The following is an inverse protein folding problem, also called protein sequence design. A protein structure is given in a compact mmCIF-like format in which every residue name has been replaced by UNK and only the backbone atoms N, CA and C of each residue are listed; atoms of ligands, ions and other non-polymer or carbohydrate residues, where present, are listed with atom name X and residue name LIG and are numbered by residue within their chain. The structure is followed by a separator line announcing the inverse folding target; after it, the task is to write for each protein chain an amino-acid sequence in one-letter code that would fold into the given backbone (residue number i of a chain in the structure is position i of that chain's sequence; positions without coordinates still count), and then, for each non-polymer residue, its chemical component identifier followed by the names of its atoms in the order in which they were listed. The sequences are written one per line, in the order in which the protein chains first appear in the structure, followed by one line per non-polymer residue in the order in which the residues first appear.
data_IF_778654901887
#
_entry.id   IF_778654901887
#
_cell.length_a   1.000
_cell.length_b   1.000
_cell.length_c   1.000
_cell.angle_alpha   90.00
_cell.angle_beta   90.00
_cell.angle_gamma   90.00
#
_symmetry.space_group_name_H-M   'P 1'
#
loop_
_entity.id
_entity.type
_entity.pdbx_description
1 polymer ?
#
# COMPACT_ATOMS: atom_id res chain seq x y z
N UNK A 1 -6.77 -4.29 -15.59
CA UNK A 1 -8.02 -4.46 -16.45
C UNK A 1 -8.15 -6.13 -16.52
N UNK A 2 -9.16 -6.47 -15.98
CA UNK A 2 -9.83 -7.92 -16.15
C UNK A 2 -8.63 -8.67 -15.05
N UNK A 3 -8.29 -8.89 -14.45
CA UNK A 3 -7.11 -9.44 -13.81
C UNK A 3 -7.99 -11.05 -13.38
N UNK A 4 -7.14 -11.58 -13.52
CA UNK A 4 -7.56 -13.20 -13.27
C UNK A 4 -5.87 -13.94 -13.10
N UNK A 5 -6.19 -14.71 -11.88
CA UNK A 5 -4.90 -15.29 -11.02
C UNK A 5 -5.40 -16.59 -10.67
N UNK A 6 -4.81 -17.41 -10.67
CA UNK A 6 -4.51 -18.84 -9.71
C UNK A 6 -3.38 -19.58 -9.36
N UNK A 7 -2.82 -20.38 -8.08
CA UNK A 7 -1.57 -20.47 -8.09
C UNK A 7 -1.41 -21.95 -8.39
N UNK A 8 -2.45 -22.69 -9.18
CA UNK A 8 -2.36 -23.45 -9.75
C UNK A 8 -3.26 -23.83 -10.89
N UNK A 9 -2.66 -24.46 -11.98
CA UNK A 9 -3.58 -24.32 -13.31
C UNK A 9 -4.93 -25.02 -12.69
N UNK A 10 -5.38 -26.02 -12.26
CA UNK A 10 -6.59 -26.69 -11.38
C UNK A 10 -6.92 -25.87 -10.29
N UNK A 11 -6.54 -25.24 -10.05
CA UNK A 11 -6.96 -24.21 -8.51
C UNK A 11 -8.32 -23.49 -9.02
N UNK A 12 -9.23 -22.90 -8.10
CA UNK A 12 -10.11 -21.75 -8.40
C UNK A 12 -9.30 -20.28 -8.56
N UNK A 13 -10.06 -19.31 -9.41
CA UNK A 13 -9.03 -18.14 -9.11
C UNK A 13 -9.61 -17.27 -7.51
N UNK A 14 -8.29 -17.00 -7.32
CA UNK A 14 -8.04 -16.39 -6.35
C UNK A 14 -8.75 -14.84 -6.60
N UNK A 15 -7.85 -14.08 -8.08
CA UNK A 15 -8.67 -13.37 -8.53
C UNK A 15 -9.59 -13.96 -9.73
N UNK A 16 -10.54 -13.09 -10.35
CA UNK A 16 -11.38 -13.25 -10.98
C UNK A 16 -12.13 -12.05 -12.25
N UNK A 17 -11.40 -11.81 -12.88
CA UNK A 17 -12.24 -10.25 -13.53
C UNK A 17 -11.63 -9.05 -12.45
N UNK A 18 -10.66 -9.01 -12.03
CA UNK A 18 -10.41 -7.41 -10.69
C UNK A 18 -9.83 -6.42 -11.74
N UNK A 19 -10.63 -5.56 -11.65
CA UNK A 19 -10.95 -4.11 -12.36
C UNK A 19 -10.51 -3.38 -11.45
N UNK A 20 -9.74 -2.03 -11.54
CA UNK A 20 -9.75 -1.17 -10.74
C UNK A 20 -8.65 -0.20 -10.88
N UNK A 21 -8.86 1.47 -10.58
CA UNK A 21 -7.83 2.67 -11.50
C UNK A 21 -7.25 3.03 -10.61
N UNK A 22 -6.78 4.05 -10.65
CA UNK A 22 -6.24 5.29 -9.91
C UNK A 22 -5.68 6.28 -10.90
N UNK A 23 -6.07 7.39 -10.38
CA UNK A 23 -5.56 8.79 -10.74
C UNK A 23 -4.50 9.20 -10.05
N UNK A 24 -3.31 9.77 -11.14
CA UNK A 24 -1.78 10.31 -10.18
C UNK A 24 -2.62 11.35 -9.11
N UNK A 25 -1.60 10.83 -7.74
CA UNK A 25 -1.51 11.58 -6.96
C UNK A 25 -2.82 11.40 -5.95
N UNK A 26 -3.88 10.08 -6.21
CA UNK A 26 -4.52 9.71 -5.61
C UNK A 26 -4.38 8.47 -4.79
N UNK A 27 -5.21 8.12 -3.76
CA UNK A 27 -4.72 7.07 -2.38
C UNK A 27 -6.14 6.42 -2.68
N UNK A 28 -5.93 5.12 -3.66
CA UNK A 28 -7.15 3.86 -3.14
C UNK A 28 -6.54 2.89 -1.71
N UNK A 29 -7.43 3.03 -1.59
CA UNK A 29 -7.94 1.78 -0.43
C UNK A 29 -8.23 0.47 -0.71
N UNK A 30 -7.43 -0.50 -0.78
CA UNK A 30 -7.80 -1.95 -0.86
C UNK A 30 -8.76 -2.54 0.50
N UNK A 31 -10.17 -2.58 0.75
CA UNK A 31 -10.61 -3.37 1.80
C UNK A 31 -10.83 -4.80 1.54
N UNK A 32 -11.30 -5.47 2.62
CA UNK A 32 -11.97 -7.36 2.54
C UNK A 32 -11.47 -7.75 3.75
N UNK A 33 -12.24 -8.63 3.62
CA UNK A 33 -11.56 -9.59 4.93
C UNK A 33 -10.26 -10.23 4.49
N UNK A 34 -9.80 -11.04 5.38
CA UNK A 34 -8.56 -11.81 5.55
C UNK A 34 -8.83 -12.87 4.43
N UNK A 35 -7.51 -13.51 3.53
CA UNK A 35 -8.20 -14.51 2.47
C UNK A 35 -8.83 -13.64 0.91
N UNK A 36 -8.99 -12.52 1.00
CA UNK A 36 -9.87 -11.97 -0.10
C UNK A 36 -9.30 -11.93 -1.21
N UNK A 37 -7.92 -12.29 -1.10
CA UNK A 37 -6.92 -11.91 -2.54
C UNK A 37 -6.12 -10.65 -2.36
N UNK A 38 -6.12 -9.33 -1.09
CA UNK A 38 -5.63 -8.27 -0.93
C UNK A 38 -3.92 -8.56 -1.81
N UNK A 39 -3.37 -8.92 -0.58
CA UNK A 39 -1.58 -9.47 -1.19
C UNK A 39 -1.76 -10.40 -2.51
N UNK A 40 -2.43 -11.25 -2.68
CA UNK A 40 -2.73 -11.66 -4.22
C UNK A 40 -2.37 -10.69 -5.47
N UNK A 41 -3.21 -9.59 -5.47
CA UNK A 41 -3.09 -8.50 -6.16
C UNK A 41 -2.30 -7.95 -6.08
N UNK A 42 -1.78 -6.99 -5.33
CA UNK A 42 -0.53 -6.59 -4.84
C UNK A 42 0.89 -7.26 -5.71
N UNK A 43 0.64 -8.53 -5.19
CA UNK A 43 2.04 -9.53 -6.29
C UNK A 43 1.83 -9.67 -7.14
N UNK A 44 1.12 -9.44 -8.27
CA UNK A 44 0.70 -9.45 -9.76
C UNK A 44 1.09 -7.71 -10.10
N UNK A 45 0.22 -6.70 -9.11
CA UNK A 45 0.64 -5.78 -9.73
C UNK A 45 2.28 -5.67 -9.54
N UNK A 46 3.43 -5.68 -8.85
CA UNK A 46 4.35 -5.90 -8.21
C UNK A 46 5.22 -6.44 -9.29
N UNK A 47 4.65 -7.46 -10.04
CA UNK A 47 5.51 -8.42 -11.14
C UNK A 47 5.73 -9.93 -10.23
N UNK A 48 5.72 -9.91 -9.37
CA UNK A 48 6.12 -11.20 -8.16
C UNK A 48 5.54 -12.28 -8.29
N UNK A 49 4.22 -12.41 -9.11
CA UNK A 49 3.53 -13.34 -9.55
C UNK A 49 2.82 -12.59 -11.27
N UNK A 50 2.74 -13.94 -12.01
CA UNK A 50 2.11 -13.40 -13.20
C UNK A 50 0.96 -13.72 -13.24
N UNK A 51 -0.12 -12.71 -13.63
CA UNK A 51 -1.75 -13.62 -13.81
C UNK A 51 -1.87 -14.21 -15.34
N UNK A 52 -2.88 -14.57 -14.87
CA UNK A 52 -3.17 -15.88 -15.97
C UNK A 52 -3.82 -15.15 -17.17
N UNK A 53 -4.79 -13.99 -16.67
CA UNK A 53 -4.73 -13.22 -18.05
C UNK A 53 -5.52 -11.34 -17.28
N UNK A 54 -5.70 -10.83 -18.39
CA UNK A 54 -6.23 -9.37 -18.08
C UNK A 54 -5.08 -8.38 -18.04
N UNK A 55 -4.61 -7.51 -18.00
CA UNK A 55 -3.52 -6.16 -17.94
C UNK A 55 -3.77 -5.83 -16.71
N UNK A 56 -2.04 -4.83 -16.92
CA UNK A 56 -2.10 -3.64 -15.96
C UNK A 56 -0.85 -2.77 -16.07
N UNK A 57 -1.77 -1.65 -16.60
CA UNK A 57 -0.97 -0.59 -17.04
C UNK A 57 -0.76 0.73 -16.15
N UNK A 58 0.17 1.31 -16.37
CA UNK A 58 1.06 1.90 -15.70
C UNK A 58 1.51 3.58 -16.64
N UNK A 59 0.37 4.10 -16.69
CA UNK A 59 0.68 5.82 -17.98
C UNK A 59 0.81 5.18 -19.17
N UNK A 60 0.19 4.26 -19.60
CA UNK A 60 -0.54 3.91 -21.05
C UNK A 60 0.89 2.79 -21.40
N UNK A 61 1.67 2.15 -20.23
CA UNK A 61 2.65 1.19 -20.65
C UNK A 61 2.41 -0.12 -20.08
N UNK A 62 1.96 -1.16 -20.45
CA UNK A 62 1.82 -2.90 -20.18
C UNK A 62 2.56 -3.13 -19.43
N UNK A 63 2.09 -2.80 -17.90
CA UNK A 63 3.00 -3.85 -17.08
C UNK A 63 3.10 -5.27 -16.87
N UNK A 64 2.47 -6.01 -17.69
CA UNK A 64 2.24 -7.37 -17.74
C UNK A 64 3.99 -8.17 -18.44
N UNK A 65 4.05 -7.05 -19.44
CA UNK A 65 5.06 -7.02 -20.42
C UNK A 65 6.14 -6.70 -19.63
N UNK A 66 6.48 -5.49 -19.04
CA UNK A 66 7.63 -5.11 -18.99
C UNK A 66 8.02 -5.85 -17.34
N UNK A 67 10.18 -5.67 -17.90
CA UNK A 67 10.77 -6.14 -17.18
C UNK A 67 10.43 -5.78 -16.00
N UNK A 68 11.67 -6.89 -14.82
CA UNK A 68 11.71 -6.42 -13.61
C UNK A 68 12.32 -4.90 -12.94
N UNK A 69 13.01 -4.43 -13.56
CA UNK A 69 14.01 -3.32 -13.41
C UNK A 69 12.90 -2.50 -14.55
N UNK A 70 12.04 -1.92 -14.96
CA UNK A 70 11.22 -1.14 -15.80
C UNK A 70 10.14 -0.65 -14.98
N UNK A 71 9.57 -2.07 -14.22
CA UNK A 71 8.29 -1.75 -13.17
C UNK A 71 8.91 -1.44 -11.47
N UNK A 72 10.23 -2.12 -11.69
CA UNK A 72 10.77 -1.11 -10.04
C UNK A 72 10.71 0.38 -10.31
N UNK A 73 10.98 0.79 -11.35
CA UNK A 73 11.14 2.32 -11.75
C UNK A 73 10.10 2.66 -11.85
N UNK A 74 8.87 2.14 -11.49
CA UNK A 74 7.58 2.36 -11.68
C UNK A 74 6.70 2.95 -10.55
N UNK A 75 7.10 1.27 -9.67
CA UNK A 75 6.31 0.77 -8.88
C UNK A 75 7.14 0.57 -7.85
N UNK A 76 6.73 0.95 -6.40
CA UNK A 76 7.22 0.47 -4.81
C UNK A 76 6.84 0.05 -4.56
N UNK A 77 7.05 -0.63 -3.42
CA UNK A 77 6.64 -1.57 -2.57
C UNK A 77 6.88 -1.14 -0.32
N UNK A 78 6.16 -1.21 0.09
CA UNK A 78 6.23 -1.32 1.12
C UNK A 78 5.54 -2.20 1.64
N UNK A 79 6.00 -3.41 2.88
CA UNK A 79 5.75 -4.62 3.09
C UNK A 79 4.90 -4.24 4.85
N UNK A 80 4.40 -5.36 4.77
CA UNK A 80 3.83 -5.13 6.21
C UNK A 80 5.06 -5.54 7.38
N UNK A 81 5.58 -6.13 7.07
CA UNK A 81 7.16 -6.73 7.65
C UNK A 81 7.95 -6.42 6.83
N UNK A 82 8.93 -5.29 7.34
CA UNK A 82 10.22 -5.16 7.20
C UNK A 82 11.50 -5.18 7.57
N UNK A 83 12.12 -6.72 6.93
CA UNK A 83 13.28 -7.16 7.38
C UNK A 83 14.14 -6.33 6.70
N UNK A 84 15.11 -5.78 7.37
CA UNK A 84 16.44 -4.69 7.11
C UNK A 84 17.47 -5.28 7.17
N UNK A 85 18.10 -6.55 8.53
CA UNK A 85 19.24 -7.26 8.26
C UNK A 85 19.88 -6.06 9.45
N UNK A 86 20.99 -6.05 9.41
CA UNK A 86 22.09 -5.61 9.79
C UNK A 86 22.35 -3.91 9.26
N UNK A 87 21.74 -3.80 7.94
CA UNK A 87 22.33 -2.36 6.93
C UNK A 87 21.84 -1.49 7.92
N UNK A 88 22.69 0.18 7.73
CA UNK A 88 23.07 1.47 7.77
C UNK A 88 21.39 2.03 7.14
N UNK A 89 21.16 3.07 8.00
CA UNK A 89 19.45 3.52 7.20
C UNK A 89 20.48 4.05 5.47
N UNK A 90 21.16 4.73 5.66
CA UNK A 90 21.99 5.28 4.61
C UNK A 90 21.73 4.11 3.08
N UNK A 91 22.19 2.67 3.50
CA UNK A 91 22.23 1.80 2.58
C UNK A 91 21.35 1.15 2.43
N UNK A 92 20.09 1.20 3.44
CA UNK A 92 18.75 0.58 3.29
C UNK A 92 17.85 1.25 2.31
N UNK A 93 18.25 2.81 2.33
CA UNK A 93 17.53 3.64 1.44
C UNK A 93 17.90 3.09 0.32
N UNK A 94 19.44 3.45 0.07
CA UNK A 94 20.13 3.17 -1.30
C UNK A 94 19.94 1.89 -1.92
N UNK A 95 19.52 0.51 -1.21
CA UNK A 95 18.91 -0.32 -2.00
C UNK A 95 17.47 0.16 -2.86
N UNK A 96 17.15 0.60 -2.53
CA UNK A 96 15.87 1.62 -3.44
C UNK A 96 16.55 2.31 -4.64
N UNK A 97 17.62 2.43 -5.02
CA UNK A 97 18.33 2.76 -6.32
C UNK A 97 18.81 1.74 -7.23
N UNK A 98 18.75 -0.02 -6.63
CA UNK A 98 18.95 -0.78 -7.50
C UNK A 98 18.77 -0.68 -8.49
N UNK A 99 17.80 -0.76 -9.25
CA UNK A 99 16.86 -0.47 -10.28
C UNK A 99 17.52 0.35 -11.29
N UNK A 100 18.25 1.34 -10.53
CA UNK A 100 18.77 2.49 -11.64
C UNK A 100 20.55 1.81 -11.52
N UNK A 101 21.17 0.87 -10.57
CA UNK A 101 22.47 0.65 -10.52
C UNK A 101 22.87 -0.06 -11.88
N UNK A 102 24.46 0.48 -12.72
CA UNK A 102 24.69 0.19 -13.58
C UNK A 102 25.74 -1.26 -12.85
N UNK A 103 27.19 -0.68 -12.59
CA UNK A 103 27.94 -1.99 -12.21
C UNK A 103 27.92 -1.90 -10.54
N UNK A 104 28.39 -0.24 -10.33
CA UNK A 104 28.05 0.59 -8.82
C UNK A 104 26.91 1.78 -9.34
N UNK A 105 26.73 1.81 -7.24
CA UNK A 105 25.90 2.95 -7.46
C UNK A 105 26.94 4.49 -8.44
N UNK A 106 26.14 5.77 -9.04
CA UNK A 106 26.64 6.98 -9.18
C UNK A 106 26.17 7.98 -8.31
N UNK A 107 27.23 8.97 -8.21
CA UNK A 107 27.04 10.15 -7.47
C UNK A 107 25.79 10.46 -7.77
N UNK A 108 24.81 10.46 -8.69
CA UNK A 108 23.37 10.81 -8.79
C UNK A 108 22.58 10.12 -7.74
N UNK A 109 23.16 8.93 -7.29
CA UNK A 109 22.09 7.68 -6.87
C UNK A 109 22.16 8.15 -5.74
N UNK A 110 23.81 8.48 -5.11
CA UNK A 110 23.88 9.32 -3.30
C UNK A 110 23.37 10.79 -3.40
N UNK A 111 23.23 11.32 -4.51
CA UNK A 111 22.56 12.52 -4.34
C UNK A 111 20.93 12.61 -4.01
N UNK A 112 20.18 11.26 -4.58
CA UNK A 112 18.54 11.39 -4.38
C UNK A 112 18.46 10.85 -2.95
N UNK A 113 19.20 9.53 -2.51
CA UNK A 113 19.57 9.09 -0.70
C UNK A 113 19.43 10.31 -0.45
N UNK A 114 20.40 11.22 -0.17
CA UNK A 114 20.78 12.22 0.60
C UNK A 114 20.15 13.14 0.98
N UNK A 115 19.27 13.64 -0.40
CA UNK A 115 18.12 14.53 -0.39
C UNK A 115 16.64 13.68 0.47
N UNK A 116 16.46 12.27 0.16
CA UNK A 116 15.54 11.85 1.22
C UNK A 116 15.60 12.03 2.60
N UNK A 117 17.00 11.49 2.46
CA UNK A 117 17.59 11.67 4.30
C UNK A 117 17.53 12.82 4.61
N UNK A 118 17.64 14.32 4.51
CA UNK A 118 17.11 15.35 4.86
C UNK A 118 16.07 15.65 4.62
N UNK A 119 15.12 15.46 3.97
CA UNK A 119 13.68 15.75 3.58
C UNK A 119 13.03 14.80 4.45
N UNK A 120 13.07 13.46 5.05
CA UNK A 120 12.58 13.06 5.74
C UNK A 120 13.08 13.02 7.36
N UNK A 121 14.20 13.83 7.20
CA UNK A 121 15.03 14.11 8.98
C UNK A 121 15.29 13.09 9.39
N UNK A 122 16.27 11.64 8.44
CA UNK A 122 16.66 11.17 8.93
C UNK A 122 18.37 11.05 9.40
N UNK A 123 18.76 12.35 9.40
CA UNK A 123 20.29 12.67 9.55
C UNK A 123 20.76 12.02 10.29
N UNK A 124 20.70 11.99 11.78
CA UNK A 124 21.15 11.63 12.84
C UNK A 124 21.23 9.95 12.93
N UNK A 125 20.08 9.31 11.92
CA UNK A 125 19.97 8.04 12.16
C UNK A 125 20.58 7.26 10.78
N UNK A 126 21.13 8.00 9.65
CA UNK A 126 21.49 7.61 8.44
C UNK A 126 22.64 6.71 8.40
N UNK A 127 23.37 6.37 9.47
CA UNK A 127 24.71 5.68 9.73
C UNK A 127 24.56 4.88 10.89
N UNK A 128 23.32 4.64 11.48
CA UNK A 128 22.70 3.63 12.73
C UNK A 128 22.35 2.41 11.83
N UNK A 129 22.70 1.58 12.67
CA UNK A 129 22.02 0.00 12.13
C UNK A 129 20.48 0.37 12.22
N UNK A 130 19.59 0.10 11.10
CA UNK A 130 18.08 -0.25 11.13
C UNK A 130 17.45 -1.08 12.36
N UNK A 131 18.29 -2.27 12.60
CA UNK A 131 18.08 -3.60 13.61
C UNK A 131 17.46 -2.70 15.20
N UNK A 132 18.74 -1.53 15.26
CA UNK A 132 18.56 -0.65 16.58
C UNK A 132 16.96 0.36 16.88
N UNK A 133 16.24 0.68 15.83
CA UNK A 133 15.29 1.51 15.38
C UNK A 133 13.95 1.00 16.20
N UNK A 134 13.34 1.72 16.41
CA UNK A 134 11.69 1.78 16.57
C UNK A 134 11.31 1.18 15.39
N UNK A 135 9.51 0.66 15.93
CA UNK A 135 8.87 0.25 14.56
C UNK A 135 8.52 1.44 13.82
N UNK A 136 8.08 2.75 14.42
CA UNK A 136 7.96 3.67 13.70
C UNK A 136 9.20 3.97 12.93
N UNK A 137 10.19 4.49 13.10
CA UNK A 137 11.36 4.83 12.79
C UNK A 137 11.43 3.67 11.14
N UNK A 138 11.73 2.16 11.58
CA UNK A 138 11.71 1.25 10.69
C UNK A 138 10.81 1.38 9.60
N UNK A 139 9.64 1.70 9.80
CA UNK A 139 8.85 2.24 8.40
C UNK A 139 8.80 3.76 8.01
N UNK A 140 9.21 4.31 8.32
CA UNK A 140 9.83 5.43 7.79
C UNK A 140 10.78 5.33 6.57
N UNK A 141 11.58 4.46 7.40
CA UNK A 141 13.15 4.10 6.66
C UNK A 141 12.89 3.30 5.39
N UNK A 142 11.56 2.49 5.46
CA UNK A 142 10.82 1.85 4.11
C UNK A 142 9.87 2.66 3.22
N UNK A 143 9.52 3.83 3.80
CA UNK A 143 8.86 4.90 2.62
C UNK A 143 10.12 5.26 2.30
N UNK A 144 11.28 5.78 2.98
CA UNK A 144 12.38 6.69 2.46
C UNK A 144 13.02 5.43 1.47
N UNK A 145 12.80 4.38 1.57
CA UNK A 145 13.54 3.43 0.81
C UNK A 145 12.69 3.61 -0.75
N UNK A 146 11.59 3.15 -0.45
CA UNK A 146 10.79 3.43 -1.34
C UNK A 146 10.27 4.73 -2.72
N UNK A 147 10.95 5.84 -1.59
CA UNK A 147 10.95 7.60 -2.54
C UNK A 147 12.26 6.78 -3.28
N UNK A 148 13.38 6.39 -3.00
CA UNK A 148 14.47 5.90 -4.03
C UNK A 148 14.45 5.68 -4.78
N UNK A 149 13.39 4.75 -5.36
CA UNK A 149 13.30 4.39 -6.43
C UNK A 149 12.07 5.58 -7.49
N UNK A 150 11.85 6.23 -7.11
CA UNK A 150 11.50 8.07 -7.53
C UNK A 150 10.03 6.81 -8.44
N UNK A 151 9.36 6.24 -7.41
CA UNK A 151 8.28 5.73 -8.44
C UNK A 151 6.98 6.45 -8.71
N UNK A 152 5.66 6.20 -9.55
CA UNK A 152 4.82 6.63 -9.82
C UNK A 152 3.33 6.18 -9.38
N UNK A 153 3.95 4.58 -8.13
CA UNK A 153 2.45 4.24 -7.57
C UNK A 153 3.91 3.68 -6.24
N UNK A 154 3.02 3.67 -5.17
CA UNK A 154 3.35 3.06 -3.82
C UNK A 154 2.81 2.02 -3.57
N UNK A 155 2.87 0.82 -3.60
CA UNK A 155 1.37 -0.35 -2.95
C UNK A 155 2.37 -0.34 -1.24
N UNK A 156 1.46 -0.10 -0.44
CA UNK A 156 1.51 -0.56 0.69
C UNK A 156 0.81 -1.30 1.48
N UNK A 157 1.41 -2.51 2.00
CA UNK A 157 0.69 -3.84 2.32
C UNK A 157 0.51 -3.66 3.87
N UNK A 158 -0.80 -3.26 4.64
CA UNK A 158 -0.59 -2.55 6.01
C UNK A 158 0.21 -1.91 6.65
N UNK A 159 0.64 -0.81 5.99
CA UNK A 159 1.96 0.24 6.73
C UNK A 159 1.79 0.55 8.09
N UNK A 160 0.76 0.14 8.80
CA UNK A 160 0.57 1.02 10.00
C UNK A 160 0.23 0.02 10.90
N UNK A 161 0.19 -1.42 10.53
CA UNK A 161 0.10 -2.68 11.01
C UNK A 161 1.14 -2.77 12.46
N UNK A 162 0.33 -3.05 13.63
CA UNK A 162 1.65 -3.29 14.67
C UNK A 162 2.68 -2.01 15.16
N UNK A 163 1.70 -0.11 14.95
CA UNK A 163 2.63 0.92 15.14
C UNK A 163 1.47 0.99 16.38
N UNK A 164 2.11 2.18 17.15
CA UNK A 164 0.85 2.84 18.10
C UNK A 164 0.44 3.98 17.52
N UNK A 165 -0.58 4.89 17.82
CA UNK A 165 -1.50 5.61 17.42
C UNK A 165 -0.66 6.69 16.62
N UNK A 166 0.09 7.16 17.50
CA UNK A 166 1.26 8.22 17.32
C UNK A 166 1.86 7.98 15.86
N UNK A 167 2.77 6.85 15.48
CA UNK A 167 3.43 6.50 14.80
C UNK A 167 2.49 6.02 13.44
N UNK A 168 1.10 5.26 13.84
CA UNK A 168 0.33 5.45 12.52
C UNK A 168 -0.04 6.72 12.20
N UNK A 169 -0.35 7.69 12.74
CA UNK A 169 -0.92 8.99 12.02
C UNK A 169 0.33 9.62 11.77
N UNK A 170 2.03 9.25 11.92
CA UNK A 170 2.95 9.85 11.02
C UNK A 170 3.47 9.25 9.89
N UNK A 171 2.62 8.19 9.79
CA UNK A 171 3.16 7.35 8.34
C UNK A 171 2.04 7.66 7.90
N UNK A 172 0.43 7.94 7.71
CA UNK A 172 -0.77 8.27 7.20
C UNK A 172 -0.18 9.64 6.67
N UNK A 173 0.33 10.60 7.49
CA UNK A 173 0.74 12.26 7.50
C UNK A 173 1.60 12.10 5.53
N UNK A 174 2.53 11.14 6.60
CA UNK A 174 3.74 11.10 5.04
C UNK A 174 3.27 10.45 3.94
N UNK A 175 2.57 9.54 3.84
CA UNK A 175 1.79 9.37 2.84
C UNK A 175 0.66 10.17 1.69
N UNK A 176 0.17 10.98 2.53
CA UNK A 176 -0.39 11.90 2.05
C UNK A 176 0.41 12.73 1.60
N UNK A 177 1.54 13.25 2.31
CA UNK A 177 2.52 14.10 1.36
C UNK A 177 3.25 13.77 0.59
N UNK A 178 3.02 11.80 0.24
CA UNK A 178 4.05 12.01 -1.35
C UNK A 178 2.78 12.01 -2.22
N UNK A 179 1.28 11.56 -1.79
CA UNK A 179 0.49 11.46 -2.97
C UNK A 179 0.05 13.03 -3.24
N UNK A 180 0.14 13.96 -2.40
CA UNK A 180 -0.41 15.15 -3.04
C UNK A 180 0.40 16.61 -3.34
N UNK A 181 1.93 16.13 -1.99
CA UNK A 181 2.78 17.47 -3.07
C UNK A 181 3.75 16.95 -4.47
N UNK A 182 3.74 14.95 -4.34
CA UNK A 182 4.86 14.46 -5.52
C UNK A 182 3.70 13.94 -6.47
N UNK A 183 2.77 14.03 -6.47
CA UNK A 183 1.77 13.44 -7.22
C UNK A 183 1.93 11.59 -7.74
N UNK A 184 2.81 11.06 -6.17
CA UNK A 184 2.54 9.84 -6.53
C UNK A 184 1.41 9.05 -5.85
N UNK A 185 0.79 8.03 -6.49
CA UNK A 185 -0.45 7.17 -6.10
C UNK A 185 -0.22 6.70 -5.41
N UNK A 186 -0.70 6.56 -4.29
CA UNK A 186 -0.55 4.96 -3.53
C UNK A 186 -1.63 4.05 -3.35
N UNK A 187 -1.61 2.89 -3.27
CA UNK A 187 -2.21 1.74 -3.43
C UNK A 187 -2.32 0.91 -2.12
N UNK A 188 -3.11 1.41 -0.98
CA UNK A 188 -3.02 0.63 0.43
C UNK A 188 -3.90 -0.54 0.81
N UNK A 189 -3.35 -1.67 1.50
CA UNK A 189 -4.55 -1.87 2.25
C UNK A 189 -4.28 -1.93 3.73
N UNK A 190 -5.55 -1.62 4.28
CA UNK A 190 -5.87 -1.57 5.61
C UNK A 190 -7.29 -2.38 6.35
N UNK A 191 -6.78 -3.09 7.04
CA UNK A 191 -7.80 -3.43 8.29
C UNK A 191 -9.09 -2.76 9.10
N UNK A 192 -8.40 -1.61 9.14
CA UNK A 192 -9.38 -0.83 9.84
C UNK A 192 -9.94 0.59 9.19
N UNK A 193 -11.56 0.17 8.95
CA UNK A 193 -12.28 0.91 8.23
C UNK A 193 -12.27 2.08 8.40
N UNK A 194 -12.30 3.16 9.62
CA UNK A 194 -12.28 4.48 9.88
C UNK A 194 -10.85 5.00 9.76
N UNK A 195 -9.53 3.90 9.76
CA UNK A 195 -8.34 4.38 9.48
C UNK A 195 -8.43 4.70 7.52
N UNK A 196 -9.18 3.73 7.05
CA UNK A 196 -9.28 3.41 5.68
C UNK A 196 -9.79 4.94 5.62
N UNK A 197 -11.10 5.14 5.65
CA UNK A 197 -11.89 6.40 5.51
C UNK A 197 -10.81 7.71 6.07
N UNK A 198 -10.31 7.47 6.78
CA UNK A 198 -9.34 8.86 7.58
C UNK A 198 -8.47 9.19 6.39
N UNK A 199 -7.68 7.95 5.79
CA UNK A 199 -6.61 8.31 4.74
C UNK A 199 -7.05 8.11 3.34
N UNK A 200 -7.84 7.36 3.20
CA UNK A 200 -8.23 7.43 1.62
C UNK A 200 -9.10 8.42 0.61
N UNK A 201 -8.85 8.50 -0.66
CA UNK A 201 -9.26 9.27 -1.49
C UNK A 201 -10.80 8.38 -2.38
N UNK A 202 -10.03 6.65 -2.33
CA UNK A 202 -10.78 6.10 -3.27
C UNK A 202 -10.85 4.73 -2.71
N UNK A 203 -11.97 4.09 -2.34
CA UNK A 203 -11.99 2.69 -1.71
C UNK A 203 -12.68 1.19 -3.00
N UNK A 204 -11.93 -0.12 -2.73
CA UNK A 204 -11.71 -1.01 -3.69
C UNK A 204 -12.51 -2.00 -2.49
N UNK A 205 -13.16 -2.94 -2.15
CA UNK A 205 -14.07 -4.00 -1.46
C UNK A 205 -13.59 -4.93 -2.30
N UNK A 206 -12.98 -5.59 -2.01
CA UNK A 206 -12.11 -6.70 -2.27
C UNK A 206 -13.33 -8.55 -2.09
N UNK A 207 -13.79 -8.93 -2.48
CA UNK A 207 -14.79 -10.39 -1.88
C UNK A 207 -14.74 -11.30 -2.81
N UNK A 208 -14.34 -12.21 -2.48
CA UNK A 208 -14.32 -13.62 -3.19
C UNK A 208 -13.55 -13.45 -4.34
N UNK A 209 -12.30 -12.58 -4.69
CA UNK A 209 -11.66 -12.59 -5.28
C UNK A 209 -12.15 -11.37 -6.81
N UNK A 210 -12.87 -10.86 -6.00
CA UNK A 210 -13.52 -9.65 -7.49
C UNK A 210 -13.83 -8.57 -6.35
N UNK A 211 -13.52 -7.21 -7.36
CA UNK A 211 -13.69 -5.80 -6.59
C UNK A 211 -15.59 -6.23 -7.16
N UNK A 212 -15.96 -5.85 -5.66
CA UNK A 212 -17.27 -5.72 -5.68
C UNK A 212 -18.01 -4.43 -5.37
N UNK A 213 -17.64 -3.97 -4.54
CA UNK A 213 -17.67 -1.98 -4.53
C UNK A 213 -16.53 -1.41 -4.67
N UNK A 214 -16.37 -0.38 -5.75
CA UNK A 214 -15.32 1.14 -6.03
C UNK A 214 -15.77 2.07 -6.05
N UNK A 215 -15.63 3.50 -5.37
CA UNK A 215 -15.87 4.74 -5.47
C UNK A 215 -14.63 5.52 -3.87
N UNK A 216 -15.78 6.64 -4.05
CA UNK A 216 -15.32 7.73 -2.82
C UNK A 216 -15.82 7.02 -1.74
N UNK A 217 -15.99 8.18 -0.58
CA UNK A 217 -16.08 8.00 0.73
C UNK A 217 -17.97 7.86 0.47
N UNK A 218 -18.21 8.07 -0.37
CA UNK A 218 -19.91 8.02 -0.52
C UNK A 218 -20.87 6.29 -0.35
N UNK A 219 -19.79 5.57 -1.36
CA UNK A 219 -20.26 4.31 -1.68
C UNK A 219 -20.22 3.34 -0.03
N UNK A 220 -19.42 3.75 1.07
CA UNK A 220 -19.73 3.61 2.16
C UNK A 220 -20.71 3.67 2.92
N UNK A 221 -21.39 2.17 3.03
CA UNK A 221 -22.42 2.31 3.58
C UNK A 221 -22.75 0.78 4.68
N UNK A 222 -23.83 0.85 5.68
CA UNK A 222 -23.95 -0.28 6.55
C UNK A 222 -24.27 -1.36 5.82
N UNK A 223 -25.09 -1.60 4.92
CA UNK A 223 -25.36 -2.61 3.70
C UNK A 223 -23.96 -3.01 3.28
N UNK A 224 -23.01 -1.86 2.68
CA UNK A 224 -21.67 -2.80 1.67
C UNK A 224 -20.96 -3.16 3.01
N UNK A 225 -20.93 -2.41 4.34
CA UNK A 225 -20.11 -3.09 5.49
C UNK A 225 -20.78 -4.67 6.12
N UNK A 226 -22.20 -4.58 6.09
CA UNK A 226 -22.33 -5.73 6.45
C UNK A 226 -22.44 -7.23 5.08
N UNK A 227 -22.57 -6.66 3.95
CA UNK A 227 -22.14 -7.67 2.89
C UNK A 227 -20.69 -7.74 2.88
N UNK A 228 -19.65 -7.13 2.77
CA UNK A 228 -18.55 -7.01 3.08
C UNK A 228 -17.82 -8.10 4.15
N UNK A 229 -18.18 -7.84 5.58
CA UNK A 229 -17.47 -8.38 6.75
C UNK A 229 -18.44 -9.27 7.38
N UNK A 230 -20.05 -9.04 7.44
CA UNK A 230 -20.79 -9.97 8.27
C UNK A 230 -20.99 -9.20 9.05
N UNK A 231 -20.50 -8.21 9.69
CA UNK A 231 -21.20 -7.28 10.75
C UNK A 231 -21.75 -6.18 10.59
N UNK A 232 -23.14 -5.77 11.70
CA UNK A 232 -24.05 -4.95 11.84
C UNK A 232 -23.27 -4.03 12.56
N UNK A 233 -23.35 -2.10 11.77
CA UNK A 233 -22.97 -1.14 12.12
C UNK A 233 -23.14 -0.14 12.33
N UNK A 234 -23.52 1.35 12.85
CA UNK A 234 -24.35 2.13 12.66
C UNK A 234 -22.98 3.34 11.47
N UNK A 235 -23.33 3.83 11.33
CA UNK A 235 -22.43 4.83 10.28
C UNK A 235 -22.84 6.28 10.72
N UNK A 236 -21.82 7.35 11.45
CA UNK A 236 -21.91 8.10 12.22
C UNK A 236 -20.91 9.38 11.09
N UNK A 237 -21.70 11.01 11.08
CA UNK A 237 -21.01 11.65 10.47
C UNK A 237 -20.72 12.89 11.96
N UNK A 238 -19.26 13.20 12.30
CA UNK A 238 -18.70 13.78 12.88
C UNK A 238 -17.55 14.91 12.23
N UNK A 239 -17.77 15.55 12.21
CA UNK A 239 -17.26 17.00 11.52
C UNK A 239 -16.88 16.75 10.27
N UNK A 240 -17.70 16.06 9.40
CA UNK A 240 -18.22 15.97 8.16
C UNK A 240 -17.64 14.66 7.47
N UNK A 241 -17.08 13.89 8.22
CA UNK A 241 -16.37 12.36 8.49
C UNK A 241 -17.17 11.28 8.83
N UNK A 242 -17.30 10.45 8.28
CA UNK A 242 -18.02 9.10 8.06
C UNK A 242 -17.30 8.54 9.30
N UNK A 243 -18.34 8.25 10.30
CA UNK A 243 -17.39 6.83 11.40
C UNK A 243 -18.37 5.67 11.81
N UNK A 244 -17.52 4.43 11.05
CA UNK A 244 -18.02 3.16 11.43
C UNK A 244 -17.79 2.86 13.25
N UNK A 245 -19.27 2.56 13.43
CA UNK A 245 -19.17 2.06 15.12
C UNK A 245 -20.18 0.41 15.01
N UNK A 246 -18.92 -0.47 15.64
CA UNK A 246 -19.80 -1.46 15.91
C UNK A 246 -21.52 -1.32 16.71
N UNK A 247 -22.60 -2.06 16.42
CA UNK A 247 -23.74 -2.53 16.78
C UNK A 247 -22.77 -2.84 18.32
N UNK A 248 -23.02 -2.29 19.69
CA UNK A 248 -22.89 -3.86 20.99
C UNK A 248 -23.65 -4.88 20.52
N UNK A 249 -22.82 -6.02 20.77
CA UNK A 249 -23.34 -7.13 20.95
C UNK A 249 -24.43 -7.21 22.00
N UNK A 250 -25.83 -7.35 21.61
CA UNK A 250 -26.57 -7.83 22.83
C UNK A 250 -26.41 -9.15 23.18
N UNK A 251 -25.65 -8.53 24.49
CA UNK A 251 -25.22 -10.25 25.29
C UNK A 251 -26.50 -11.01 25.64
N UNK A 252 -26.81 -11.86 24.78
CA UNK A 252 -27.96 -13.25 25.35
C UNK A 252 -27.32 -13.51 26.91
N UNK A 253 -27.63 -12.82 27.33
CA UNK A 253 -28.14 -13.58 29.28
C UNK A 253 -28.93 -14.71 28.57
N UNK A 254 -28.70 -15.50 28.37
CA UNK A 254 -29.54 -16.63 28.99
C UNK A 254 -28.92 -17.42 29.68
#
# INVERSE_FOLDING_TARGET
DNLCYRYKKTSPYVLDGVSLELEKGEIGIMLGRNGAGKTTLFNNILGISRPVSGTISYDGIDMTKASRRQRARKIAYVPQNIQFGTLSVYDSIMLGRLSYFGVRAADSDRRVVENIIKEMKLEELAMRSVSELSGGERQKIAIARAMAQQPGLIVFDEPTGNLDPANEELIILEARKLAKQKNISILSSLHDINQALYFGDKFFFLKDGKIKYAGSHNIVTKELIKDIYDVDVKIITVDDRKVVVKNPMMTIIS
#
